data_IF_264952569582
#
_entry.id   IF_264952569582
#
_cell.length_a   1.000
_cell.length_b   1.000
_cell.length_c   1.000
_cell.angle_alpha   90.00
_cell.angle_beta   90.00
_cell.angle_gamma   90.00
#
_symmetry.space_group_name_H-M   'P 1'
#
loop_
_entity.id
_entity.type
_entity.pdbx_description
1 polymer ?
#
# COMPACT_ATOMS: atom_id res chain seq x y z
N UNK A 1 -8.94 18.91 -8.40
CA UNK A 1 -8.37 17.75 -8.89
C UNK A 1 -9.88 17.05 -9.36
N UNK A 2 -10.24 16.29 -10.76
CA UNK A 2 -11.68 15.83 -10.62
C UNK A 2 -11.82 14.38 -9.84
N UNK A 3 -12.57 14.73 -9.04
CA UNK A 3 -12.53 12.95 -8.28
C UNK A 3 -12.50 11.69 -8.79
N UNK A 4 -12.54 11.81 -10.13
CA UNK A 4 -12.83 10.42 -10.48
C UNK A 4 -11.63 10.31 -11.42
N UNK A 5 -10.68 10.74 -11.57
CA UNK A 5 -9.09 10.56 -12.11
C UNK A 5 -8.93 8.88 -11.05
N UNK A 6 -8.13 8.14 -12.07
CA UNK A 6 -7.50 7.24 -11.54
C UNK A 6 -6.40 7.23 -10.16
N UNK A 7 -6.00 8.29 -10.28
CA UNK A 7 -5.31 8.61 -8.93
C UNK A 7 -5.51 9.10 -7.73
N UNK A 8 -6.85 9.54 -7.98
CA UNK A 8 -7.74 9.84 -6.56
C UNK A 8 -8.01 8.57 -5.85
N UNK A 9 -7.81 6.70 -6.52
CA UNK A 9 -8.45 5.81 -6.11
C UNK A 9 -7.24 5.34 -5.46
N UNK A 10 -5.66 5.54 -5.30
CA UNK A 10 -4.37 5.66 -4.48
C UNK A 10 -4.66 5.43 -3.06
N UNK A 11 -4.36 4.45 -2.89
CA UNK A 11 -4.26 4.20 -0.99
C UNK A 11 -3.66 5.60 -0.10
N UNK A 12 -4.34 5.87 0.66
CA UNK A 12 -4.14 7.21 1.04
C UNK A 12 -4.57 8.59 0.98
N UNK A 13 -5.07 8.39 -0.33
CA UNK A 13 -5.56 9.53 -0.39
C UNK A 13 -7.27 10.18 -0.05
N UNK A 14 -7.94 9.19 0.17
CA UNK A 14 -9.27 9.39 0.65
C UNK A 14 -9.14 9.51 1.92
N UNK A 15 -8.05 9.21 2.69
CA UNK A 15 -7.85 9.28 4.23
C UNK A 15 -7.45 11.36 4.53
N UNK A 16 -6.75 11.18 3.83
CA UNK A 16 -6.23 12.56 4.12
C UNK A 16 -6.77 13.75 2.98
N UNK A 17 -7.51 13.49 2.06
CA UNK A 17 -9.08 14.36 1.52
C UNK A 17 -10.04 14.34 2.71
N UNK A 18 -10.20 13.43 3.54
CA UNK A 18 -10.95 13.44 4.20
C UNK A 18 -10.55 14.37 5.77
N UNK A 19 -9.28 14.32 5.92
CA UNK A 19 -8.16 15.31 6.91
C UNK A 19 -8.80 16.79 6.01
N UNK A 20 -8.19 16.85 4.67
CA UNK A 20 -8.42 18.36 4.53
C UNK A 20 -9.82 18.80 4.58
N UNK A 21 -10.87 18.05 4.03
CA UNK A 21 -12.03 18.40 4.32
C UNK A 21 -12.88 18.38 6.23
N UNK A 22 -11.81 18.71 6.87
CA UNK A 22 -12.40 18.72 8.29
C UNK A 22 -12.67 17.55 8.99
N UNK A 23 -12.74 15.95 8.02
CA UNK A 23 -14.03 15.31 8.37
C UNK A 23 -13.14 14.56 9.98
N UNK A 24 -11.95 14.42 9.48
CA UNK A 24 -11.03 13.95 10.82
C UNK A 24 -9.90 14.96 11.15
N UNK A 25 -8.84 14.57 11.91
CA UNK A 25 -7.79 14.93 12.20
C UNK A 25 -6.53 14.14 11.28
N UNK A 26 -5.38 15.36 11.05
CA UNK A 26 -4.27 14.51 9.92
C UNK A 26 -3.55 13.49 11.00
N UNK A 27 -3.84 13.47 12.10
CA UNK A 27 -2.96 12.39 12.90
C UNK A 27 -3.82 10.62 13.21
N UNK A 28 -5.13 11.49 12.52
CA UNK A 28 -5.74 9.67 12.32
C UNK A 28 -6.08 9.13 11.16
N UNK A 29 -6.07 10.49 10.05
CA UNK A 29 -5.99 10.46 8.59
C UNK A 29 -4.47 9.90 8.53
N UNK A 30 -3.42 9.55 8.99
CA UNK A 30 -2.59 9.04 8.96
C UNK A 30 -2.58 7.90 9.47
N UNK A 31 -2.92 7.22 10.32
CA UNK A 31 -3.23 5.93 10.73
C UNK A 31 -3.99 4.95 10.12
N UNK A 32 -5.13 5.89 9.79
CA UNK A 32 -6.03 4.82 9.01
C UNK A 32 -4.79 4.81 7.68
N UNK A 33 -4.29 5.79 6.54
CA UNK A 33 -3.68 5.14 5.61
C UNK A 33 -2.47 4.67 5.69
N UNK A 34 -1.81 4.35 6.84
CA UNK A 34 -0.95 3.24 7.20
C UNK A 34 -2.05 2.18 7.43
N UNK A 35 -2.55 1.56 7.88
CA UNK A 35 -3.44 0.54 8.27
C UNK A 35 -4.04 0.20 6.52
N UNK A 36 -4.50 0.76 5.71
CA UNK A 36 -4.99 0.31 4.45
C UNK A 36 -3.65 -0.14 3.57
N UNK A 37 -2.83 0.71 3.77
CA UNK A 37 -0.83 0.25 2.70
C UNK A 37 -0.75 -0.81 3.62
N UNK A 38 -0.95 -1.37 4.85
CA UNK A 38 -0.46 -3.06 5.36
C UNK A 38 -1.04 -4.04 4.67
N UNK A 39 -2.78 -3.57 4.68
CA UNK A 39 -3.74 -4.28 4.08
C UNK A 39 -3.53 -4.76 2.68
N UNK A 40 -3.38 -3.89 2.07
CA UNK A 40 -2.78 -3.93 0.23
C UNK A 40 -1.83 -4.60 0.17
N UNK A 41 -0.43 -4.41 1.30
CA UNK A 41 0.48 -4.90 1.01
C UNK A 41 0.24 -6.70 1.76
N UNK A 42 -0.12 -7.10 2.61
CA UNK A 42 -0.92 -7.91 2.92
C UNK A 42 -1.48 -8.98 1.76
N UNK A 43 -2.51 -8.06 0.97
CA UNK A 43 -3.41 -8.41 -0.33
C UNK A 43 -2.28 -9.41 -1.79
N UNK A 44 -1.75 -8.01 -1.98
CA UNK A 44 0.10 -8.62 -2.67
C UNK A 44 0.14 -9.46 -2.61
N UNK A 45 0.99 -9.63 -0.92
CA UNK A 45 1.59 -10.87 -0.35
C UNK A 45 0.87 -12.35 -0.75
N UNK A 46 -0.63 -12.52 -0.29
CA UNK A 46 -1.45 -13.15 -0.39
C UNK A 46 -1.47 -13.40 -1.98
N UNK A 47 -1.83 -13.05 -2.90
CA UNK A 47 -1.77 -12.53 -4.29
C UNK A 47 -0.95 -13.62 -4.84
N UNK A 48 0.45 -13.09 -4.42
CA UNK A 48 1.73 -13.40 -5.20
C UNK A 48 2.18 -15.03 -4.64
N UNK A 49 1.67 -15.22 -3.42
CA UNK A 49 1.57 -16.57 -2.88
C UNK A 49 1.25 -17.89 -3.76
N UNK A 50 0.17 -17.04 -4.20
CA UNK A 50 -1.04 -18.19 -4.73
C UNK A 50 -0.90 -18.06 -6.23
N UNK A 51 -0.40 -17.49 -7.32
CA UNK A 51 -0.19 -16.96 -8.24
C UNK A 51 1.47 -17.64 -9.07
N UNK A 52 2.46 -16.99 -8.19
CA UNK A 52 3.65 -17.31 -8.75
C UNK A 52 4.22 -18.72 -7.91
N UNK A 53 3.47 -19.66 -7.13
CA UNK A 53 3.66 -21.05 -6.69
C UNK A 53 5.15 -20.97 -5.96
N UNK A 54 6.18 -21.81 -5.85
CA UNK A 54 6.81 -22.12 -4.87
C UNK A 54 8.09 -21.48 -5.64
N UNK A 55 8.48 -21.15 -6.14
CA UNK A 55 9.88 -21.21 -6.97
C UNK A 55 9.83 -19.44 -6.61
N UNK A 56 8.98 -18.43 -6.56
CA UNK A 56 8.92 -17.43 -6.01
C UNK A 56 9.71 -17.21 -5.08
N UNK A 57 11.04 -16.70 -5.14
CA UNK A 57 12.16 -15.99 -4.27
C UNK A 57 11.60 -14.63 -3.27
N UNK A 58 11.52 -15.24 -2.56
CA UNK A 58 10.73 -14.20 -1.12
C UNK A 58 12.20 -13.69 -0.46
N UNK A 59 12.38 -11.69 -0.86
CA UNK A 59 13.49 -11.72 -0.29
C UNK A 59 13.10 -11.04 1.00
N UNK A 60 13.67 -11.57 2.15
CA UNK A 60 14.23 -10.74 3.36
C UNK A 60 15.27 -9.89 3.56
N UNK A 61 14.60 -8.93 4.45
CA UNK A 61 15.42 -7.24 4.43
C UNK A 61 16.99 -7.72 4.47
N UNK A 62 17.51 -9.11 5.27
CA UNK A 62 19.18 -9.29 5.24
C UNK A 62 19.34 -9.71 3.64
N UNK A 63 18.28 -10.01 2.67
CA UNK A 63 19.03 -10.72 2.05
C UNK A 63 20.10 -9.82 1.02
N UNK A 64 21.12 -9.88 0.85
CA UNK A 64 21.29 -9.33 -0.47
C UNK A 64 21.00 -9.23 -1.68
N UNK A 65 20.47 -8.13 -2.17
CA UNK A 65 20.19 -8.45 -3.71
C UNK A 65 20.96 -8.92 -4.49
N UNK A 66 20.89 -9.89 -5.04
CA UNK A 66 22.16 -10.58 -6.04
C UNK A 66 22.58 -9.59 -6.84
N UNK A 67 23.27 -9.12 -7.10
CA UNK A 67 24.06 -8.23 -7.91
C UNK A 67 23.84 -8.58 -9.26
N UNK A 68 23.22 -8.20 -10.24
CA UNK A 68 23.39 -8.81 -11.62
C UNK A 68 24.76 -7.45 -12.27
N UNK A 69 25.60 -8.32 -12.64
CA UNK A 69 26.81 -7.56 -13.36
C UNK A 69 26.07 -7.42 -14.69
#
# INVERSE_FOLDING_TARGET
LDPDLPAMKAIGVRELQAAMAGQCGFPEAIERAKIATRQYAKRQSTWFRHQLGAEWRRLRPDDQPAVRD
#
